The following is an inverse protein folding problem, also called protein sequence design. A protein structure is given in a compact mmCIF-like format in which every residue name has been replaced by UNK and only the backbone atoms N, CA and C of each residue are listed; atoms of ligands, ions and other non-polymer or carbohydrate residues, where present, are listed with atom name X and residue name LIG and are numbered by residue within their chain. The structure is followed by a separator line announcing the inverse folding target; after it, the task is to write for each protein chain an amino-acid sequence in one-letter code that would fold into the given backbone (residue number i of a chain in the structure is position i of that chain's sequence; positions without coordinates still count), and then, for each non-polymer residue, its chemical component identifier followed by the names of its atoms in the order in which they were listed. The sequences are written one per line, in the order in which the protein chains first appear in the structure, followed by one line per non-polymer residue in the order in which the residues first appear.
data_IF_496730385497
#
_entry.id   IF_496730385497
#
_cell.length_a   1.000
_cell.length_b   1.000
_cell.length_c   1.000
_cell.angle_alpha   90.00
_cell.angle_beta   90.00
_cell.angle_gamma   90.00
#
_symmetry.space_group_name_H-M   'P 1'
#
loop_
_entity.id
_entity.type
_entity.pdbx_description
1 polymer ?
#
# COMPACT_ATOMS: atom_id res chain seq x y z
N UNK A 1 -2.62 23.33 -8.78
CA UNK A 1 -3.65 22.80 -9.18
C UNK A 1 -4.62 22.63 -7.81
N UNK A 2 -5.58 22.93 -7.54
CA UNK A 2 -6.36 21.97 -6.65
C UNK A 2 -7.60 21.21 -7.48
N UNK A 3 -7.50 20.05 -7.69
CA UNK A 3 -8.35 19.10 -7.99
C UNK A 3 -9.94 19.75 -7.36
N UNK A 4 -10.51 20.06 -7.90
CA UNK A 4 -11.89 19.94 -6.86
C UNK A 4 -12.69 19.06 -7.11
N UNK A 5 -13.39 17.89 -6.14
CA UNK A 5 -14.01 17.11 -6.39
C UNK A 5 -15.25 16.97 -6.99
N UNK A 6 -16.13 16.36 -8.18
CA UNK A 6 -17.31 16.94 -8.17
C UNK A 6 -18.46 15.67 -7.48
N UNK A 7 -18.34 15.39 -7.09
CA UNK A 7 -19.34 14.42 -5.86
C UNK A 7 -18.46 14.09 -4.64
N UNK A 8 -19.49 13.73 -3.29
CA UNK A 8 -19.28 13.26 -2.09
C UNK A 8 -18.86 11.74 -2.69
N UNK A 9 -19.52 11.23 -3.94
CA UNK A 9 -18.92 9.82 -4.17
C UNK A 9 -17.48 9.36 -4.91
N UNK A 10 -17.05 10.81 -5.17
CA UNK A 10 -15.51 10.72 -5.69
C UNK A 10 -14.58 10.48 -4.54
N UNK A 11 -14.83 11.55 -3.60
CA UNK A 11 -14.49 11.56 -2.11
C UNK A 11 -14.41 10.35 -1.30
N UNK A 12 -15.58 9.99 -1.16
CA UNK A 12 -15.63 7.97 -0.99
C UNK A 12 -15.01 7.15 -1.46
N UNK A 13 -15.13 6.85 -2.31
CA UNK A 13 -14.14 6.47 -3.10
C UNK A 13 -12.88 6.25 -3.22
N UNK A 14 -11.97 7.60 -3.33
CA UNK A 14 -10.67 7.95 -2.72
C UNK A 14 -10.05 7.27 -1.81
N UNK A 15 -11.13 7.23 -0.57
CA UNK A 15 -10.78 6.90 0.75
C UNK A 15 -11.05 5.59 1.27
N UNK A 16 -11.96 4.80 0.07
CA UNK A 16 -11.70 3.57 0.35
C UNK A 16 -10.74 3.00 -0.95
N UNK A 17 -10.52 3.84 -1.56
CA UNK A 17 -9.09 2.86 -2.26
C UNK A 17 -7.89 3.27 -1.60
N UNK A 18 -7.29 4.31 -0.79
CA UNK A 18 -6.39 4.50 -0.04
C UNK A 18 -6.43 3.55 0.97
N UNK A 19 -7.35 3.56 1.78
CA UNK A 19 -7.62 2.62 3.00
C UNK A 19 -7.45 1.21 2.63
N UNK A 20 -8.10 0.77 1.43
CA UNK A 20 -7.89 -0.90 0.88
C UNK A 20 -6.46 -1.07 0.46
N UNK A 21 -5.69 0.48 0.14
CA UNK A 21 -4.16 -0.15 -0.78
C UNK A 21 -3.28 -0.43 0.57
N UNK A 22 -3.46 0.49 1.86
CA UNK A 22 -2.94 0.30 3.00
C UNK A 22 -3.49 -1.17 3.67
N UNK A 23 -4.08 -1.01 3.55
CA UNK A 23 -4.87 -2.70 4.49
C UNK A 23 -4.21 -3.79 3.55
N UNK A 24 -3.81 -4.00 2.31
CA UNK A 24 -3.50 -4.77 1.38
C UNK A 24 -1.91 -4.97 1.91
N UNK A 25 -1.38 -3.66 1.63
CA UNK A 25 0.00 -3.47 2.26
C UNK A 25 0.45 -4.33 3.47
N UNK A 26 -0.42 -3.82 4.90
CA UNK A 26 -0.30 -4.29 5.87
C UNK A 26 -0.55 -5.61 6.04
N UNK A 27 -1.80 -6.28 5.47
CA UNK A 27 -1.53 -7.54 5.49
C UNK A 27 -0.54 -8.75 4.99
N UNK A 28 -0.14 -7.82 3.83
CA UNK A 28 0.83 -8.24 3.29
C UNK A 28 2.32 -8.42 3.07
N UNK A 29 2.84 -7.24 4.07
CA UNK A 29 3.75 -6.72 4.69
C UNK A 29 4.25 -6.39 5.86
N UNK A 30 3.22 -6.20 7.05
CA UNK A 30 3.11 -5.74 7.94
C UNK A 30 3.34 -4.30 7.68
N UNK A 31 3.21 -3.36 6.61
CA UNK A 31 3.52 -2.16 6.11
C UNK A 31 3.60 -0.99 6.90
N UNK A 32 4.14 -0.05 7.23
CA UNK A 32 3.33 1.14 7.72
C UNK A 32 4.05 2.34 7.06
N UNK A 33 3.44 2.92 6.34
CA UNK A 33 3.08 4.94 5.84
C UNK A 33 3.86 5.93 6.61
N UNK A 34 3.62 5.62 8.05
CA UNK A 34 4.26 6.65 8.90
C UNK A 34 4.01 8.56 8.96
N UNK A 35 4.09 8.72 7.61
CA UNK A 35 3.76 10.02 7.32
C UNK A 35 2.71 10.11 6.01
N UNK A 36 1.59 9.60 5.84
CA UNK A 36 0.80 10.12 5.07
C UNK A 36 -0.04 11.19 5.36
N UNK A 37 0.00 11.63 4.32
CA UNK A 37 -0.48 13.00 4.65
C UNK A 37 -1.48 13.20 2.93
N UNK A 38 -2.54 14.08 3.12
CA UNK A 38 -3.65 14.35 1.67
C UNK A 38 -2.28 14.51 0.49
N UNK A 39 -1.53 15.04 0.39
CA UNK A 39 -0.42 15.67 0.04
C UNK A 39 0.41 14.43 -0.73
N UNK A 40 0.34 13.28 0.27
CA UNK A 40 1.11 12.30 -0.37
C UNK A 40 0.23 11.42 -1.23
N UNK A 41 -1.18 11.67 -1.48
CA UNK A 41 -2.37 10.73 -2.10
C UNK A 41 -2.04 11.80 -3.52
N UNK A 42 -1.63 11.04 -4.94
CA UNK A 42 -1.85 11.69 -6.12
C UNK A 42 -3.15 10.67 -6.40
N UNK A 43 -4.29 12.35 -7.41
CA UNK A 43 -5.91 11.93 -7.38
C UNK A 43 -5.33 11.93 -9.29
N UNK A 44 -5.60 10.75 -9.86
CA UNK A 44 -6.25 11.09 -11.47
C UNK A 44 -7.40 10.30 -11.80
N UNK A 45 -8.22 11.53 -13.50
CA UNK A 45 -9.42 10.68 -13.64
C UNK A 45 -8.84 9.51 -14.11
N UNK A 46 -10.04 8.61 -14.15
CA UNK A 46 -9.94 7.34 -15.02
C UNK A 46 -11.27 6.63 -15.65
N UNK A 47 -11.28 5.96 -16.60
CA UNK A 47 -12.43 5.50 -17.43
C UNK A 47 -12.85 4.12 -16.72
N UNK A 48 -12.01 3.80 -15.37
CA UNK A 48 -12.17 2.50 -15.04
C UNK A 48 -13.63 2.61 -14.23
N UNK A 49 -14.66 1.90 -14.09
CA UNK A 49 -15.33 1.88 -13.39
C UNK A 49 -15.41 1.28 -12.31
N UNK A 50 -14.87 0.24 -11.76
CA UNK A 50 -14.33 -0.37 -10.49
C UNK A 50 -13.21 -0.45 -10.64
N UNK A 51 -12.92 -1.29 -9.18
CA UNK A 51 -11.32 -1.54 -8.97
C UNK A 51 -10.97 -2.37 -8.02
N UNK A 52 -10.76 -3.59 -8.22
CA UNK A 52 -10.51 -5.23 -7.66
C UNK A 52 -9.80 -4.81 -6.20
N UNK A 53 -9.81 -5.32 -5.20
CA UNK A 53 -9.05 -5.98 -4.12
C UNK A 53 -9.13 -6.90 -3.70
N UNK A 54 -7.51 -7.83 -3.30
CA UNK A 54 -7.80 -9.06 -2.57
C UNK A 54 -7.43 -8.74 -1.50
N UNK A 55 -8.09 -8.69 -0.04
CA UNK A 55 -7.35 -8.60 1.12
C UNK A 55 -7.89 -9.73 2.08
N UNK A 56 -6.90 -10.61 2.50
CA UNK A 56 -7.16 -11.63 3.29
C UNK A 56 -7.79 -12.68 3.14
N UNK A 57 -7.69 -13.26 1.63
CA UNK A 57 -8.37 -13.95 0.98
C UNK A 57 -10.19 -13.97 0.29
N UNK A 58 -10.54 -12.43 0.34
CA UNK A 58 -11.29 -12.01 0.14
C UNK A 58 -11.03 -10.86 -1.19
N UNK A 59 -12.30 -10.90 -1.85
CA UNK A 59 -12.13 -10.22 -3.39
C UNK A 59 -13.03 -9.08 -2.94
N UNK A 60 -12.62 -7.97 -2.76
CA UNK A 60 -13.68 -6.48 -2.73
C UNK A 60 -13.20 -5.99 -4.20
N UNK A 61 -14.25 -5.22 -4.16
CA UNK A 61 -14.86 -4.16 -5.67
C UNK A 61 -14.86 -2.82 -4.84
N UNK A 62 -14.32 -1.50 -5.39
CA UNK A 62 -14.93 0.26 -5.11
C UNK A 62 -14.80 0.41 -6.20
N UNK A 63 -16.00 1.27 -6.43
CA UNK A 63 -16.61 2.16 -7.28
C UNK A 63 -15.73 2.90 -7.42
N UNK A 64 -14.79 3.55 -8.54
CA UNK A 64 -13.82 4.50 -9.05
C UNK A 64 -14.79 6.12 -9.24
N UNK A 65 -15.96 5.78 -9.64
CA UNK A 65 -16.58 7.30 -9.55
C UNK A 65 -15.45 8.16 -10.48
N UNK A 66 -14.81 7.81 -12.01
CA UNK A 66 -14.09 8.52 -12.62
C UNK A 66 -12.54 8.97 -12.08
N UNK A 67 -12.14 8.63 -10.56
CA UNK A 67 -10.87 9.06 -9.94
C UNK A 67 -11.13 8.07 -9.38
N UNK A 68 -9.04 8.30 -9.88
CA UNK A 68 -8.31 7.11 -8.80
C UNK A 68 -7.22 7.58 -8.51
N UNK A 69 -7.18 7.16 -6.74
CA UNK A 69 -5.66 7.57 -6.39
C UNK A 69 -4.65 6.54 -6.06
N UNK A 70 -3.48 7.11 -5.90
CA UNK A 70 -2.15 6.81 -5.74
C UNK A 70 -1.40 7.00 -4.54
N UNK A 71 -1.47 6.03 -3.80
CA UNK A 71 -0.24 6.69 -2.59
C UNK A 71 1.32 6.80 -2.48
N UNK A 72 1.70 7.71 -2.57
CA UNK A 72 3.50 8.40 -3.20
C UNK A 72 4.18 8.38 -1.52
N UNK A 73 5.25 8.34 -2.35
CA UNK A 73 6.42 9.32 -0.61
C UNK A 73 6.18 8.46 0.22
N UNK A 74 7.17 7.02 0.30
CA UNK A 74 7.18 5.72 1.36
C UNK A 74 8.58 5.95 2.19
N UNK A 75 9.34 7.54 2.08
CA UNK A 75 10.55 7.75 2.61
C UNK A 75 10.67 7.25 4.20
N UNK A 76 9.14 7.83 5.03
CA UNK A 76 9.17 7.46 6.31
C UNK A 76 8.80 5.91 6.81
N UNK A 77 8.44 5.07 5.60
CA UNK A 77 7.75 3.77 5.71
C UNK A 77 8.52 3.04 6.14
N UNK A 78 8.01 1.73 6.89
CA UNK A 78 8.49 1.39 7.62
C UNK A 78 7.72 -0.26 7.01
N UNK A 79 8.60 -1.19 6.91
CA UNK A 79 8.30 -3.28 6.43
C UNK A 79 8.81 -3.53 7.76
N UNK A 80 8.34 -4.70 8.31
CA UNK A 80 8.58 -5.96 8.90
C UNK A 80 9.36 -6.58 8.24
N UNK A 81 10.43 -6.77 7.90
CA UNK A 81 11.20 -7.80 7.42
C UNK A 81 10.70 -9.48 8.13
N UNK A 82 10.23 -10.28 7.65
CA UNK A 82 9.91 -11.75 8.06
C UNK A 82 11.06 -12.03 9.22
N UNK A 83 10.99 -12.45 9.70
CA UNK A 83 12.20 -13.01 10.76
C UNK A 83 12.40 -14.63 10.81
N UNK A 84 13.99 -14.36 9.83
CA UNK A 84 15.29 -15.96 10.05
C UNK A 84 15.38 -15.62 8.51
N UNK A 85 16.37 -17.07 8.76
CA UNK A 85 17.47 -17.71 7.77
C UNK A 85 16.20 -18.23 6.58
N UNK A 86 15.81 -17.61 5.08
CA UNK A 86 14.99 -18.60 4.33
C UNK A 86 13.78 -17.29 3.64
N UNK A 87 13.63 -16.18 4.68
CA UNK A 87 13.24 -14.98 4.52
C UNK A 87 13.33 -14.12 3.08
N UNK A 88 13.95 -14.66 2.26
CA UNK A 88 13.86 -13.60 0.61
C UNK A 88 13.04 -14.18 0.05
N UNK A 89 12.93 -15.72 -0.31
CA UNK A 89 11.53 -16.17 -0.91
C UNK A 89 10.02 -16.41 0.03
N UNK A 90 10.48 -16.32 0.65
CA UNK A 90 9.04 -15.55 1.85
C UNK A 90 8.32 -14.11 1.77
N UNK A 91 9.30 -13.16 1.84
CA UNK A 91 9.23 -11.94 0.95
C UNK A 91 8.70 -11.61 -0.13
N UNK A 92 9.60 -12.20 -0.94
CA UNK A 92 9.05 -12.09 -2.64
C UNK A 92 7.67 -12.65 -2.66
N UNK A 93 7.45 -13.54 -2.09
CA UNK A 93 5.89 -14.74 -2.30
C UNK A 93 4.87 -13.67 -2.11
N UNK A 94 5.10 -13.18 -0.60
CA UNK A 94 4.43 -11.89 0.00
C UNK A 94 4.04 -11.14 -1.19
N UNK A 95 5.46 -10.19 -1.64
CA UNK A 95 5.38 -8.94 -2.65
C UNK A 95 4.18 -9.22 -4.41
N UNK A 96 4.41 -10.67 -4.49
CA UNK A 96 3.91 -11.25 -5.59
C UNK A 96 2.44 -11.26 -5.51
N UNK A 97 2.30 -11.90 -4.09
CA UNK A 97 0.64 -11.82 -3.69
C UNK A 97 -0.04 -9.91 -3.81
N UNK A 98 0.59 -9.27 -3.30
CA UNK A 98 0.77 -8.23 -3.18
C UNK A 98 0.87 -6.85 -4.56
N UNK A 99 1.52 -7.59 -5.50
CA UNK A 99 1.03 -7.25 -6.82
C UNK A 99 0.13 -8.07 -7.47
N UNK A 100 -0.96 -8.75 -7.12
CA UNK A 100 -1.87 -9.59 -7.64
C UNK A 100 -3.29 -8.98 -6.65
N UNK A 101 -2.96 -8.71 -5.93
CA UNK A 101 -4.26 -8.16 -4.52
C UNK A 101 -4.54 -6.60 -4.91
N UNK A 102 -3.55 -5.93 -5.61
CA UNK A 102 -3.70 -4.17 -5.66
C UNK A 102 -2.86 -3.50 -6.68
N UNK A 103 -3.55 -3.36 -8.28
CA UNK A 103 -2.82 -3.28 -9.33
C UNK A 103 -2.57 -1.73 -9.25
N UNK A 104 -2.77 -1.02 -8.39
CA UNK A 104 -2.50 0.61 -8.68
C UNK A 104 -1.28 0.88 -7.25
N UNK A 105 -0.95 0.10 -6.61
CA UNK A 105 0.16 0.57 -5.89
C UNK A 105 1.27 1.12 -6.18
N UNK A 106 2.17 2.44 -5.92
CA UNK A 106 3.39 2.79 -6.55
C UNK A 106 4.37 2.27 -6.67
N UNK A 107 4.93 2.10 -7.92
CA UNK A 107 6.03 1.10 -8.27
C UNK A 107 7.45 0.80 -7.66
N UNK A 108 7.16 1.87 -6.53
CA UNK A 108 8.73 2.41 -5.70
C UNK A 108 8.53 0.77 -4.84
N UNK A 109 7.40 0.27 -4.10
CA UNK A 109 6.98 -0.50 -3.62
C UNK A 109 7.36 -1.94 -4.08
N UNK A 110 6.75 -1.97 -5.75
CA UNK A 110 7.08 -2.88 -6.43
C UNK A 110 8.59 -3.28 -7.32
N UNK A 111 9.34 -2.36 -7.01
CA UNK A 111 10.65 -2.39 -7.82
C UNK A 111 11.69 -2.80 -6.93
N UNK A 112 12.18 -3.81 -6.86
CA UNK A 112 13.22 -4.35 -6.36
C UNK A 112 14.45 -3.78 -4.84
N UNK A 113 13.78 -3.12 -4.58
CA UNK A 113 14.45 -2.47 -3.26
C UNK A 113 14.03 -2.92 -2.03
N UNK A 114 13.58 -3.56 -1.73
CA UNK A 114 12.91 -3.91 -0.60
C UNK A 114 14.42 -4.04 0.73
N UNK A 115 16.06 -3.96 0.18
CA UNK A 115 17.02 -3.67 0.91
C UNK A 115 16.87 -2.21 1.39
N UNK A 116 17.01 -1.27 0.52
CA UNK A 116 16.37 0.03 0.95
C UNK A 116 15.31 0.27 2.21
N UNK A 117 14.44 -0.46 2.37
CA UNK A 117 13.37 0.19 3.13
C UNK A 117 13.65 -0.81 4.73
N UNK A 118 14.75 -2.38 4.46
CA UNK A 118 14.81 -2.67 5.42
C UNK A 118 16.01 -2.40 6.37
N UNK A 119 17.17 -1.74 5.73
CA UNK A 119 18.02 -1.12 6.09
C UNK A 119 18.13 -0.07 7.06
N UNK A 120 16.72 0.40 7.53
CA UNK A 120 16.25 1.36 8.66
C UNK A 120 15.89 1.36 9.70
N UNK A 121 15.36 -0.64 9.78
CA UNK A 121 14.96 -1.23 10.86
C UNK A 121 16.23 -1.55 11.66
N UNK A 122 17.30 -1.19 12.17
CA UNK A 122 18.87 -1.29 12.68
C UNK A 122 18.96 -0.74 14.17
N UNK A 123 17.85 -0.34 14.57
CA UNK A 123 17.68 -0.44 16.04
C UNK A 123 16.27 -1.14 16.69
N UNK A 124 16.07 -2.26 16.76
CA UNK A 124 15.43 -2.82 17.35
C UNK A 124 15.79 -3.86 18.59
N UNK A 125 16.18 -2.73 19.62
CA UNK A 125 16.20 -3.44 20.76
C UNK A 125 14.81 -4.40 21.40
N UNK A 126 14.87 -5.50 21.24
CA UNK A 126 13.67 -6.40 21.31
C UNK A 126 13.37 -6.62 22.64
N UNK A 127 12.27 -5.51 22.76
CA UNK A 127 11.15 -5.67 24.17
C UNK A 127 10.63 -6.96 24.11
N UNK A 128 10.45 -8.14 24.95
CA UNK A 128 9.68 -9.10 25.04
C UNK A 128 10.50 -10.56 24.38
N UNK A 129 11.10 -11.09 25.24
CA UNK A 129 11.42 -11.84 25.99
C UNK A 129 11.80 -11.80 27.63
N UNK A 130 10.35 -12.42 28.27
CA UNK A 130 10.36 -12.62 29.59
C UNK A 130 10.90 -14.10 29.84
#
# INVERSE_FOLDING_TARGET
MTSQFQSALQLRSLVQQVTLTLAVAEAALQFEHRALTPGHVLVKETHDQVLPFWLEGHLLFVDMFGVQATVVDFSAARLLPPGGPGELRYALHRLQKLRRSCPYMAPEIMSSNYSTLVQDSGHWKSPLLM
#
